data_IF_294760134564
#
_entry.id   IF_294760134564
#
_cell.length_a   1.000
_cell.length_b   1.000
_cell.length_c   1.000
_cell.angle_alpha   90.00
_cell.angle_beta   90.00
_cell.angle_gamma   90.00
#
_symmetry.space_group_name_H-M   'P 1'
#
loop_
_entity.id
_entity.type
_entity.pdbx_description
1 polymer ?
#
# COMPACT_ATOMS: atom_id res chain seq x y z
N UNK A 1 0.86 -3.16 -16.53
CA UNK A 1 1.59 -2.78 -15.49
C UNK A 1 1.43 -3.33 -14.11
N UNK A 2 0.64 -4.06 -14.26
CA UNK A 2 0.48 -4.67 -13.08
C UNK A 2 2.01 -5.52 -12.46
N UNK A 3 2.94 -6.03 -13.64
CA UNK A 3 4.22 -6.47 -13.30
C UNK A 3 4.93 -5.59 -12.67
N UNK A 4 4.67 -4.48 -12.52
CA UNK A 4 5.76 -3.22 -12.41
C UNK A 4 5.48 -3.06 -10.65
N UNK A 5 4.20 -3.36 -10.25
CA UNK A 5 3.86 -3.57 -8.60
C UNK A 5 4.89 -3.33 -8.16
N UNK A 6 5.14 -5.13 -8.35
CA UNK A 6 6.13 -5.88 -7.39
C UNK A 6 7.35 -4.98 -7.14
N UNK A 7 7.90 -4.62 -8.02
CA UNK A 7 9.07 -3.78 -8.36
C UNK A 7 9.09 -2.32 -7.26
N UNK A 8 8.00 -1.55 -7.65
CA UNK A 8 7.71 -1.00 -6.54
C UNK A 8 7.94 -1.22 -4.83
N UNK A 9 7.11 -2.33 -4.82
CA UNK A 9 7.41 -2.69 -3.55
C UNK A 9 8.85 -2.89 -3.05
N UNK A 10 9.59 -3.45 -3.99
CA UNK A 10 10.96 -3.89 -3.64
C UNK A 10 11.57 -2.52 -3.51
N UNK A 11 11.69 -1.56 -4.14
CA UNK A 11 11.65 -0.30 -3.90
C UNK A 11 11.95 0.52 -3.01
N UNK A 12 10.38 0.04 -2.41
CA UNK A 12 9.90 0.80 -0.99
C UNK A 12 10.46 0.55 -0.02
N UNK A 13 10.93 -1.35 0.09
CA UNK A 13 11.35 -1.60 1.19
C UNK A 13 12.43 -1.58 1.04
N UNK A 14 13.38 -1.51 0.27
CA UNK A 14 15.02 -1.36 0.34
C UNK A 14 15.02 0.02 0.89
N UNK A 15 14.40 1.27 0.54
CA UNK A 15 14.63 2.03 0.99
C UNK A 15 13.97 2.23 2.17
N UNK A 16 13.14 1.67 3.13
CA UNK A 16 12.66 1.67 4.44
C UNK A 16 13.93 1.11 5.12
N UNK A 17 14.23 -0.52 4.55
CA UNK A 17 15.11 -1.28 5.45
C UNK A 17 16.40 -0.75 5.74
N UNK A 18 17.03 0.67 4.78
CA UNK A 18 18.09 0.91 4.58
C UNK A 18 18.04 1.99 5.52
N UNK A 19 17.17 2.91 5.86
CA UNK A 19 16.86 4.28 6.17
C UNK A 19 17.35 5.00 5.27
N UNK A 20 17.16 5.24 3.74
CA UNK A 20 17.96 6.24 3.45
C UNK A 20 17.42 7.47 2.89
N UNK A 21 18.22 8.55 3.27
CA UNK A 21 17.49 9.51 2.77
C UNK A 21 16.69 9.97 1.37
N UNK A 22 15.56 11.44 1.61
CA UNK A 22 15.08 11.94 0.28
C UNK A 22 16.35 12.09 -0.48
N UNK A 23 17.82 12.60 -0.28
CA UNK A 23 18.70 12.60 -0.94
C UNK A 23 19.32 11.43 -1.49
N UNK A 24 19.01 10.32 -1.32
CA UNK A 24 19.63 9.08 -1.61
C UNK A 24 19.37 8.56 -3.20
N UNK A 25 19.94 8.01 -4.36
CA UNK A 25 20.00 7.80 -5.59
C UNK A 25 18.88 6.80 -5.25
N UNK A 26 18.72 5.69 -4.85
CA UNK A 26 17.51 4.90 -4.78
C UNK A 26 16.08 5.58 -4.50
N UNK A 27 16.09 6.61 -3.36
CA UNK A 27 15.02 7.10 -3.21
C UNK A 27 14.39 8.41 -4.25
N UNK A 28 15.66 8.95 -5.28
CA UNK A 28 15.46 9.63 -6.41
C UNK A 28 14.60 8.83 -7.58
N UNK A 29 15.36 7.58 -7.52
CA UNK A 29 14.68 6.77 -8.72
C UNK A 29 13.40 6.03 -8.14
N UNK A 30 13.12 5.87 -7.44
CA UNK A 30 11.54 5.11 -6.63
C UNK A 30 10.57 6.37 -7.10
N UNK A 31 11.36 7.46 -6.35
CA UNK A 31 10.00 8.75 -6.35
C UNK A 31 9.94 9.04 -8.19
N UNK A 32 10.54 8.99 -9.50
CA UNK A 32 10.73 9.38 -10.57
C UNK A 32 9.83 8.17 -11.12
N UNK A 33 9.92 6.73 -10.96
CA UNK A 33 9.35 5.51 -11.72
C UNK A 33 7.79 5.94 -11.23
N UNK A 34 7.60 5.86 -9.45
CA UNK A 34 6.32 6.21 -8.98
C UNK A 34 5.49 7.82 -9.79
N UNK A 35 6.04 8.72 -9.92
CA UNK A 35 5.27 9.18 -10.99
C UNK A 35 5.34 9.24 -11.77
N UNK A 36 6.03 8.99 -12.59
CA UNK A 36 5.99 8.65 -14.79
C UNK A 36 4.87 7.56 -14.27
N UNK A 37 4.57 6.45 -13.33
CA UNK A 37 3.37 5.80 -13.31
C UNK A 37 2.41 6.22 -12.87
N UNK A 38 2.35 7.27 -12.19
CA UNK A 38 0.65 8.16 -11.60
C UNK A 38 0.30 9.41 -13.34
N UNK A 39 1.54 9.76 -13.90
CA UNK A 39 1.42 10.22 -15.44
C UNK A 39 0.13 9.59 -16.04
N UNK A 40 0.78 7.94 -16.41
CA UNK A 40 -0.23 7.23 -17.04
C UNK A 40 -1.44 6.48 -16.02
N UNK A 41 -1.67 7.02 -15.01
CA UNK A 41 -3.12 7.19 -14.21
C UNK A 41 -2.99 6.29 -13.19
N UNK A 42 -1.99 5.44 -12.86
CA UNK A 42 -1.77 5.00 -11.69
C UNK A 42 -2.30 5.68 -10.28
N UNK A 43 -3.08 5.22 -9.18
CA UNK A 43 -3.02 6.07 -8.04
C UNK A 43 -3.27 4.76 -7.05
N UNK A 44 -2.29 5.66 -6.16
CA UNK A 44 -2.31 4.48 -5.04
C UNK A 44 -3.07 4.80 -4.09
N UNK A 45 -3.95 3.56 -3.47
CA UNK A 45 -5.11 3.57 -2.78
C UNK A 45 -4.86 3.90 -1.19
N UNK A 46 -5.72 5.03 -0.83
CA UNK A 46 -5.57 5.40 0.63
C UNK A 46 -5.37 5.11 1.72
N UNK A 47 -4.16 5.07 2.51
CA UNK A 47 -3.68 3.96 3.78
C UNK A 47 -4.75 4.02 4.53
N UNK A 48 -5.35 2.67 4.89
CA UNK A 48 -6.91 2.29 5.20
C UNK A 48 -6.34 2.13 7.02
N UNK A 49 -5.51 2.36 7.26
CA UNK A 49 -5.04 2.04 8.91
C UNK A 49 -6.26 2.93 9.44
N UNK A 50 -7.43 2.20 10.04
CA UNK A 50 -8.34 2.88 11.24
C UNK A 50 -9.58 3.16 10.57
N UNK A 51 -9.51 2.55 8.89
CA UNK A 51 -10.76 2.66 8.77
C UNK A 51 -11.39 1.22 8.63
N UNK A 52 -12.35 1.33 7.97
CA UNK A 52 -13.90 -0.03 8.25
C UNK A 52 -13.03 -0.70 7.43
N UNK A 53 -13.31 -2.16 6.82
CA UNK A 53 -12.57 -2.85 5.66
C UNK A 53 -13.63 -2.64 4.61
N UNK A 54 -12.88 -2.53 3.29
CA UNK A 54 -14.01 -1.94 2.41
C UNK A 54 -13.35 -3.33 0.98
N UNK A 55 -14.34 -4.42 0.94
CA UNK A 55 -13.84 -5.40 0.07
C UNK A 55 -13.40 -4.94 -1.37
N UNK A 56 -14.03 -4.12 -2.13
CA UNK A 56 -13.61 -3.15 -3.43
C UNK A 56 -12.46 -2.48 -3.34
N UNK A 57 -11.50 -2.72 -2.39
CA UNK A 57 -10.33 -1.97 -2.79
C UNK A 57 -9.30 -2.82 -1.49
N UNK A 58 -10.08 -3.82 -0.70
CA UNK A 58 -9.00 -4.35 0.26
C UNK A 58 -9.15 -5.77 0.75
N UNK A 59 -8.41 -6.59 0.59
CA UNK A 59 -8.03 -7.60 1.12
C UNK A 59 -7.88 -8.29 2.21
N UNK A 60 -8.33 -8.67 3.18
CA UNK A 60 -8.40 -9.05 4.76
C UNK A 60 -7.46 -10.61 4.66
N UNK A 61 -6.17 -10.16 5.06
CA UNK A 61 -5.14 -11.28 4.61
C UNK A 61 -4.78 -11.75 6.07
N UNK A 62 -5.14 -11.46 7.12
CA UNK A 62 -5.07 -11.77 8.41
C UNK A 62 -6.05 -11.27 9.46
N UNK A 63 -6.70 -11.69 10.52
CA UNK A 63 -7.63 -11.19 11.58
C UNK A 63 -6.88 -11.46 13.00
N UNK A 64 -6.40 -10.33 13.75
CA UNK A 64 -5.82 -10.23 15.08
C UNK A 64 -6.97 -9.94 15.84
N UNK A 65 -6.96 -10.48 17.30
CA UNK A 65 -7.92 -10.06 18.35
C UNK A 65 -7.31 -8.30 18.39
N UNK A 66 -8.39 -7.59 18.19
CA UNK A 66 -9.08 -6.10 18.94
C UNK A 66 -7.87 -6.12 20.46
N UNK A 67 -7.08 -5.04 20.46
CA UNK A 67 -6.15 -4.44 21.65
C UNK A 67 -7.51 -3.57 22.36
N UNK A 68 -8.13 -2.61 21.60
CA UNK A 68 -9.30 -1.91 22.00
C UNK A 68 -10.38 -2.28 21.37
N UNK A 69 -11.71 -1.59 22.04
CA UNK A 69 -12.90 -1.55 21.52
C UNK A 69 -12.70 -1.08 20.00
N UNK A 70 -12.01 0.28 19.83
CA UNK A 70 -11.96 0.98 19.06
C UNK A 70 -11.86 0.47 17.63
N UNK A 71 -10.77 -0.34 17.82
CA UNK A 71 -10.05 -1.44 16.67
C UNK A 71 -11.07 -2.56 16.19
N UNK A 72 -12.35 -2.62 16.90
CA UNK A 72 -12.74 -3.85 16.41
C UNK A 72 -13.53 -3.79 15.08
N UNK A 73 -12.94 -4.50 14.46
CA UNK A 73 -13.67 -4.74 12.81
C UNK A 73 -12.50 -3.28 11.52
N UNK A 74 -11.72 -3.02 12.62
CA UNK A 74 -11.05 -1.82 11.27
C UNK A 74 -9.71 -2.16 11.17
N UNK A 75 -9.27 -2.15 9.90
CA UNK A 75 -7.90 -2.05 9.66
C UNK A 75 -6.93 -1.70 10.72
N UNK A 76 -5.80 -2.20 11.12
CA UNK A 76 -4.89 -2.23 12.00
C UNK A 76 -3.60 -1.82 10.95
N UNK A 77 -3.64 -3.01 9.85
CA UNK A 77 -1.71 -2.49 9.28
C UNK A 77 -2.44 -3.07 8.02
N UNK A 78 -1.52 -2.15 7.42
CA UNK A 78 -1.47 -2.51 5.16
C UNK A 78 0.00 -3.44 5.20
N UNK A 79 -0.23 -4.72 4.84
CA UNK A 79 1.01 -5.71 4.44
C UNK A 79 1.25 -5.10 2.87
N UNK A 80 0.47 -4.72 2.20
CA UNK A 80 0.63 -4.43 0.62
C UNK A 80 -0.37 -3.34 0.25
N UNK A 81 0.34 -2.47 -0.14
CA UNK A 81 -0.36 -1.43 -0.65
C UNK A 81 -0.91 -1.64 -2.17
N UNK A 82 -2.29 -1.20 -2.09
CA UNK A 82 -3.31 -1.78 -3.36
C UNK A 82 -3.23 0.12 -4.39
N UNK A 83 -3.26 -0.51 -5.69
CA UNK A 83 -3.19 0.34 -7.12
C UNK A 83 -4.22 0.54 -7.05
N UNK A 84 -4.98 1.73 -8.12
CA UNK A 84 -5.75 1.84 -9.53
C UNK A 84 -5.13 2.59 -10.65
N UNK A 85 -6.05 1.91 -11.48
CA UNK A 85 -5.05 1.76 -12.78
C UNK A 85 -6.52 2.71 -13.88
N UNK A 86 -6.68 3.96 -14.13
CA UNK A 86 -7.55 4.46 -14.81
C UNK A 86 -9.09 4.13 -14.08
N UNK A 87 -9.02 4.42 -13.21
CA UNK A 87 -10.01 4.38 -11.83
C UNK A 87 -10.46 2.43 -11.69
N UNK A 88 -9.89 1.75 -11.85
CA UNK A 88 -10.23 0.02 -11.93
C UNK A 88 -9.21 -0.31 -10.46
N UNK A 89 -9.40 -1.25 -9.85
CA UNK A 89 -8.58 -1.55 -8.72
C UNK A 89 -8.11 -2.86 -9.71
N UNK A 90 -6.37 -2.72 -10.03
CA UNK A 90 -5.55 -3.69 -10.48
C UNK A 90 -4.55 -4.39 -9.09
N UNK A 91 -4.75 -3.91 -8.07
CA UNK A 91 -4.23 -4.76 -6.90
C UNK A 91 -4.74 -4.24 -5.91
N UNK A 92 -5.49 -5.49 -4.93
CA UNK A 92 -6.08 -4.67 -3.92
C UNK A 92 -5.19 -4.37 -2.78
N UNK A 93 -5.59 -3.46 -1.63
CA UNK A 93 -4.30 -3.09 -0.73
C UNK A 93 -4.61 -4.53 0.21
N UNK A 94 -3.75 -5.07 0.80
CA UNK A 94 -3.37 -6.64 1.52
C UNK A 94 -3.58 -5.89 2.74
N UNK A 95 -4.53 -6.48 4.13
CA UNK A 95 -4.57 -5.51 5.25
C UNK A 95 -4.76 -6.46 6.32
N UNK A 96 -4.71 -6.26 7.29
CA UNK A 96 -4.65 -7.12 8.98
C UNK A 96 -5.99 -6.51 9.31
N UNK A 97 -7.12 -6.99 9.76
CA UNK A 97 -8.05 -6.67 10.65
C UNK A 97 -8.35 -6.76 12.07
N UNK A 98 -8.03 -6.09 12.82
CA UNK A 98 -8.61 -6.30 13.61
C UNK A 98 -10.43 -7.10 14.31
N UNK A 99 -10.33 -8.18 14.94
CA UNK A 99 -11.63 -8.66 15.27
C UNK A 99 -12.27 -8.73 16.71
#
# INVERSE_FOLDING_TARGET
MTILLPILDDLERAITSNNYDQKHGVVLVYNKLKSSLETKGLVEIDCPIGKSLDTEFHEAISMVPAEKKKQKNKIIDTVEKGYLLGGKVIRHAKVVVAN
#
